data_IF_768040936953
#
_entry.id   IF_768040936953
#
_cell.length_a   1.000
_cell.length_b   1.000
_cell.length_c   1.000
_cell.angle_alpha   90.00
_cell.angle_beta   90.00
_cell.angle_gamma   90.00
#
_symmetry.space_group_name_H-M   'P 1'
#
loop_
_entity.id
_entity.type
_entity.pdbx_description
1 polymer ?
#
# COMPACT_ATOMS: atom_id res chain seq x y z
N UNK A 1 -6.09 3.40 -23.37
CA UNK A 1 -6.50 4.92 -22.96
C UNK A 1 -6.09 5.25 -24.24
N UNK A 2 -6.77 6.19 -25.34
CA UNK A 2 -6.00 6.42 -26.74
C UNK A 2 -6.08 7.31 -26.85
N UNK A 3 -4.75 8.28 -27.19
CA UNK A 3 -4.69 10.00 -27.54
C UNK A 3 -4.43 9.81 -29.04
N UNK A 4 -5.38 10.80 -29.84
CA UNK A 4 -5.49 10.98 -31.13
C UNK A 4 -4.49 12.82 -31.55
N UNK A 5 -3.71 12.66 -32.11
CA UNK A 5 -3.20 14.47 -32.60
C UNK A 5 -2.88 13.33 -34.01
N UNK A 6 -2.21 14.80 -34.80
CA UNK A 6 -1.79 14.95 -35.84
C UNK A 6 -0.06 15.36 -35.89
N UNK A 7 0.40 14.76 -36.95
CA UNK A 7 1.54 15.65 -37.25
C UNK A 7 1.85 16.86 -37.57
N UNK A 8 3.15 17.45 -38.16
CA UNK A 8 3.33 18.88 -37.76
C UNK A 8 4.66 19.03 -38.87
N UNK A 9 5.09 19.81 -39.65
CA UNK A 9 5.82 20.06 -39.98
C UNK A 9 7.85 20.83 -39.41
N UNK A 10 7.32 21.18 -38.24
CA UNK A 10 8.02 21.43 -37.04
C UNK A 10 8.53 20.67 -35.97
N UNK A 11 7.69 19.24 -35.97
CA UNK A 11 8.41 17.65 -35.18
C UNK A 11 9.89 17.51 -35.92
N UNK A 12 10.92 17.23 -34.75
CA UNK A 12 11.82 16.86 -34.87
C UNK A 12 12.21 15.57 -34.14
N UNK A 13 11.64 15.56 -32.94
CA UNK A 13 11.80 14.57 -32.07
C UNK A 13 13.17 14.16 -31.71
N UNK A 14 14.25 14.93 -31.61
CA UNK A 14 15.15 14.81 -31.21
C UNK A 14 15.44 14.61 -29.49
N UNK A 15 14.52 14.69 -28.88
CA UNK A 15 14.98 15.23 -27.29
C UNK A 15 14.99 14.03 -27.03
N UNK A 16 16.52 13.32 -26.03
CA UNK A 16 17.01 12.05 -25.40
C UNK A 16 16.07 12.06 -24.05
N UNK A 17 15.34 12.83 -23.61
CA UNK A 17 14.61 12.52 -22.14
C UNK A 17 13.09 12.43 -22.38
N UNK A 18 12.59 12.92 -23.29
CA UNK A 18 11.25 13.04 -23.18
C UNK A 18 10.46 13.19 -24.54
N UNK A 19 8.97 12.86 -24.34
CA UNK A 19 8.28 12.54 -25.62
C UNK A 19 6.64 13.51 -25.18
N UNK A 20 6.49 13.82 -25.93
CA UNK A 20 5.49 15.67 -25.76
C UNK A 20 4.43 15.00 -27.08
N UNK A 21 2.90 15.13 -26.45
CA UNK A 21 1.71 15.35 -27.12
C UNK A 21 1.61 16.46 -26.50
N UNK A 22 0.73 17.51 -27.57
CA UNK A 22 0.30 18.94 -27.01
C UNK A 22 -1.32 19.07 -27.72
N UNK A 23 -1.77 19.94 -26.90
CA UNK A 23 -3.57 20.24 -27.72
C UNK A 23 -3.29 21.26 -28.22
N UNK A 24 -1.90 22.52 -28.38
CA UNK A 24 -1.47 23.20 -29.42
C UNK A 24 -2.01 22.53 -30.96
N UNK A 25 -2.01 23.44 -31.88
CA UNK A 25 -2.48 23.32 -33.14
C UNK A 25 -0.82 23.33 -34.14
N UNK A 26 0.19 24.81 -33.59
CA UNK A 26 1.14 25.12 -33.99
C UNK A 26 2.19 24.79 -32.72
N UNK A 27 3.24 24.56 -33.20
CA UNK A 27 4.64 24.50 -32.83
C UNK A 27 5.60 25.10 -33.67
N UNK A 28 6.90 25.28 -32.65
CA UNK A 28 8.13 26.33 -33.13
C UNK A 28 9.10 25.05 -33.41
N UNK A 29 9.85 25.09 -34.17
CA UNK A 29 11.26 24.05 -34.36
C UNK A 29 12.09 23.72 -33.40
N UNK A 30 12.21 24.78 -31.84
CA UNK A 30 12.42 24.45 -30.62
C UNK A 30 12.09 23.50 -29.69
N UNK A 31 10.92 23.00 -30.46
CA UNK A 31 9.77 21.71 -29.77
C UNK A 31 10.34 20.50 -30.13
N UNK A 32 11.50 20.32 -29.32
CA UNK A 32 12.64 19.00 -29.32
C UNK A 32 11.56 17.72 -29.27
N UNK A 33 10.79 17.93 -28.14
CA UNK A 33 9.83 16.67 -27.73
C UNK A 33 8.50 16.35 -28.06
N UNK A 34 8.49 17.31 -29.01
CA UNK A 34 6.99 17.02 -29.54
C UNK A 34 6.89 16.28 -30.52
N UNK A 35 5.82 15.02 -30.69
CA UNK A 35 6.01 13.91 -31.36
C UNK A 35 4.23 13.95 -32.24
N UNK A 36 3.27 14.84 -31.53
CA UNK A 36 1.82 15.07 -32.00
C UNK A 36 1.75 16.51 -31.35
N UNK A 37 0.46 16.92 -32.20
CA UNK A 37 -0.04 18.18 -31.83
C UNK A 37 -1.73 18.00 -32.25
N UNK A 38 -2.11 18.91 -31.68
CA UNK A 38 -3.49 19.13 -31.72
C UNK A 38 -4.38 17.75 -31.21
N UNK A 39 -4.07 17.32 -29.96
CA UNK A 39 -4.11 16.14 -28.86
C UNK A 39 -5.38 16.13 -28.22
N UNK A 40 -6.05 15.17 -29.31
CA UNK A 40 -7.74 15.60 -28.43
C UNK A 40 -7.87 13.88 -27.43
N UNK A 41 -8.02 13.26 -26.34
CA UNK A 41 -8.23 12.98 -25.30
C UNK A 41 -9.12 12.91 -24.55
N UNK A 42 -9.78 11.76 -23.83
CA UNK A 42 -10.85 11.75 -22.76
C UNK A 42 -9.98 11.81 -21.68
N UNK A 43 -10.02 13.21 -20.86
CA UNK A 43 -9.43 13.51 -19.82
C UNK A 43 -9.95 12.60 -18.55
N UNK A 44 -10.48 12.40 -18.66
CA UNK A 44 -11.71 11.53 -17.14
C UNK A 44 -10.73 9.92 -17.46
N UNK A 45 -10.65 9.08 -18.37
CA UNK A 45 -10.11 8.34 -18.46
C UNK A 45 -8.94 8.22 -18.49
N UNK A 46 -7.62 9.39 -18.77
CA UNK A 46 -6.67 9.75 -19.28
C UNK A 46 -6.32 9.66 -17.61
N UNK A 47 -6.61 10.43 -16.83
CA UNK A 47 -6.86 10.98 -15.43
C UNK A 47 -6.76 9.35 -14.85
N UNK A 48 -7.58 8.64 -15.22
CA UNK A 48 -7.65 7.26 -14.28
C UNK A 48 -6.45 6.56 -14.36
N UNK A 49 -5.68 6.24 -14.93
CA UNK A 49 -4.52 5.52 -15.44
C UNK A 49 -3.46 5.70 -14.37
N UNK A 50 -3.13 4.30 -13.60
CA UNK A 50 -2.16 4.42 -12.51
C UNK A 50 -1.17 3.42 -12.95
N UNK A 51 0.36 3.27 -12.26
CA UNK A 51 1.74 2.49 -12.39
C UNK A 51 1.90 2.39 -13.92
N UNK A 52 2.52 1.23 -13.98
CA UNK A 52 3.11 0.55 -15.19
C UNK A 52 2.02 0.86 -16.36
N UNK A 53 2.01 1.71 -17.35
CA UNK A 53 1.35 1.52 -18.70
C UNK A 53 2.50 0.71 -19.21
N UNK A 54 2.57 0.18 -20.57
CA UNK A 54 2.66 -0.67 -21.77
C UNK A 54 2.48 0.76 -23.10
N UNK A 55 2.80 1.56 -23.44
CA UNK A 55 3.16 2.76 -24.45
C UNK A 55 3.22 2.32 -25.95
N UNK A 56 2.81 2.66 -26.95
CA UNK A 56 2.53 2.46 -28.07
C UNK A 56 1.82 3.86 -28.94
N UNK A 57 2.58 3.84 -29.79
CA UNK A 57 2.75 5.44 -30.68
C UNK A 57 2.35 4.76 -32.08
N UNK A 58 1.68 5.37 -32.50
CA UNK A 58 1.60 5.04 -33.92
C UNK A 58 1.69 6.09 -35.07
N UNK A 59 2.05 6.24 -36.24
CA UNK A 59 1.84 7.33 -37.38
C UNK A 59 2.07 6.78 -38.43
N UNK A 60 0.49 6.17 -39.47
CA UNK A 60 0.58 5.60 -40.62
C UNK A 60 1.02 3.94 -40.35
N UNK A 61 1.62 3.67 -40.83
CA UNK A 61 2.48 2.39 -40.94
C UNK A 61 3.45 2.12 -40.34
N UNK A 62 3.56 3.14 -39.38
CA UNK A 62 5.31 2.97 -37.96
C UNK A 62 4.62 2.99 -37.19
N UNK A 63 5.08 2.36 -36.16
CA UNK A 63 4.82 1.86 -34.87
C UNK A 63 5.83 1.63 -33.29
N UNK A 64 6.25 2.21 -32.62
CA UNK A 64 6.80 2.33 -31.93
C UNK A 64 6.40 1.89 -30.16
N UNK A 65 7.10 1.14 -29.76
CA UNK A 65 6.74 0.63 -28.33
C UNK A 65 7.16 0.68 -27.14
N UNK A 66 6.99 0.64 -25.87
CA UNK A 66 7.69 1.07 -24.82
C UNK A 66 6.68 0.79 -23.34
N UNK A 67 6.94 1.29 -22.04
CA UNK A 67 7.36 1.37 -20.80
C UNK A 67 7.42 2.70 -20.36
N UNK A 68 6.15 3.14 -19.45
CA UNK A 68 6.13 3.82 -18.42
C UNK A 68 5.97 4.06 -17.26
N UNK A 69 5.99 4.42 -16.27
CA UNK A 69 5.01 4.41 -15.08
C UNK A 69 4.33 6.06 -15.05
N UNK A 70 2.94 5.96 -15.02
CA UNK A 70 2.50 7.22 -14.53
C UNK A 70 2.78 7.79 -13.62
N UNK A 71 2.56 8.72 -13.33
CA UNK A 71 3.17 9.78 -12.04
C UNK A 71 2.02 10.05 -11.28
N UNK A 72 2.09 9.38 -10.03
CA UNK A 72 1.00 9.42 -9.23
C UNK A 72 0.66 10.77 -8.98
N UNK A 73 1.34 12.12 -8.39
CA UNK A 73 0.76 13.27 -9.06
C UNK A 73 0.29 14.26 -10.09
N UNK A 74 0.12 13.06 -11.27
CA UNK A 74 -0.13 13.78 -12.74
C UNK A 74 -1.45 14.77 -12.88
N UNK A 75 -1.35 16.27 -13.67
CA UNK A 75 -2.50 16.66 -14.10
C UNK A 75 -2.93 16.65 -15.16
N UNK A 76 -3.86 16.24 -15.63
CA UNK A 76 -4.14 16.38 -16.95
C UNK A 76 -4.80 17.44 -17.18
N UNK A 77 -3.82 18.25 -18.09
CA UNK A 77 -3.99 19.13 -18.89
C UNK A 77 -3.61 19.05 -20.16
N UNK A 78 -3.52 20.23 -21.05
CA UNK A 78 -3.45 19.96 -22.34
C UNK A 78 -2.44 19.02 -23.33
N UNK A 79 -1.31 18.95 -22.43
CA UNK A 79 0.02 18.47 -22.64
C UNK A 79 -0.07 17.05 -22.05
N UNK A 80 1.12 16.29 -22.57
CA UNK A 80 1.30 14.83 -22.21
C UNK A 80 2.76 14.71 -22.34
N UNK A 81 3.67 14.46 -21.27
CA UNK A 81 4.75 14.67 -21.15
C UNK A 81 5.16 13.13 -20.95
N UNK A 82 6.05 12.23 -21.35
CA UNK A 82 6.33 11.21 -21.07
C UNK A 82 7.87 11.41 -20.96
N UNK A 83 8.46 11.45 -19.53
CA UNK A 83 9.86 11.45 -18.92
C UNK A 83 10.63 10.39 -19.03
N UNK A 84 11.79 10.06 -18.96
CA UNK A 84 12.78 8.86 -19.41
C UNK A 84 13.40 9.33 -17.68
N UNK A 85 13.25 10.71 -16.80
CA UNK A 85 13.66 10.42 -15.41
C UNK A 85 12.34 10.33 -14.71
N UNK A 86 12.65 10.73 -12.85
CA UNK A 86 11.93 10.47 -12.35
C UNK A 86 11.28 12.18 -11.84
N UNK A 87 11.84 13.04 -12.72
CA UNK A 87 11.93 14.91 -12.64
C UNK A 87 10.01 15.05 -12.94
N UNK A 88 9.67 15.56 -11.57
CA UNK A 88 8.20 15.62 -11.91
C UNK A 88 8.16 17.33 -12.09
N UNK A 89 7.05 18.03 -13.01
CA UNK A 89 6.43 19.04 -13.56
C UNK A 89 5.00 18.78 -13.61
N UNK A 90 3.80 20.27 -13.78
CA UNK A 90 2.96 19.53 -13.90
C UNK A 90 2.34 19.03 -15.21
N UNK A 91 2.98 19.19 -16.53
CA UNK A 91 2.79 18.22 -17.52
C UNK A 91 3.11 16.92 -17.93
N UNK A 92 3.65 16.85 -16.32
CA UNK A 92 4.80 15.05 -16.26
C UNK A 92 3.71 13.97 -16.04
N UNK A 93 2.75 13.19 -17.34
CA UNK A 93 2.13 12.82 -17.55
C UNK A 93 2.70 11.15 -16.79
N UNK A 94 3.57 10.58 -17.49
CA UNK A 94 4.34 9.49 -16.54
C UNK A 94 5.97 9.48 -16.36
N UNK A 95 6.76 9.31 -15.93
CA UNK A 95 8.12 8.85 -15.75
C UNK A 95 8.55 7.18 -16.39
N UNK A 96 9.97 7.45 -16.30
CA UNK A 96 10.88 6.21 -16.31
C UNK A 96 10.02 5.31 -17.68
N UNK A 97 10.17 6.34 -18.46
CA UNK A 97 9.42 6.14 -20.15
C UNK A 97 10.72 5.59 -21.05
N UNK A 98 10.49 3.69 -21.57
CA UNK A 98 11.80 3.45 -22.13
C UNK A 98 11.24 4.01 -23.51
N UNK A 99 10.19 4.87 -24.38
CA UNK A 99 10.38 5.64 -25.53
C UNK A 99 10.11 7.53 -25.28
N UNK A 100 11.16 7.51 -25.31
CA UNK A 100 10.90 9.02 -25.80
C UNK A 100 11.45 9.62 -27.20
N UNK A 101 11.23 10.92 -27.25
CA UNK A 101 11.21 11.39 -28.28
C UNK A 101 12.33 10.77 -29.54
N UNK A 102 13.53 11.08 -29.17
CA UNK A 102 14.64 10.48 -29.83
C UNK A 102 15.15 8.76 -30.22
N UNK A 103 13.77 8.11 -29.64
CA UNK A 103 14.34 6.45 -29.92
C UNK A 103 13.25 6.52 -31.19
N UNK A 104 12.51 7.27 -31.95
CA UNK A 104 11.95 6.76 -32.80
C UNK A 104 12.98 6.88 -34.18
N UNK A 105 12.65 6.46 -35.13
CA UNK A 105 13.67 5.99 -36.66
C UNK A 105 13.17 6.91 -37.60
N UNK A 106 14.32 7.64 -38.22
CA UNK A 106 14.08 8.55 -39.22
C UNK A 106 12.79 8.40 -40.25
N UNK A 107 12.17 7.25 -40.32
CA UNK A 107 11.02 7.05 -41.60
C UNK A 107 9.81 7.53 -40.68
N UNK A 108 9.75 7.18 -39.66
CA UNK A 108 8.81 6.93 -38.29
C UNK A 108 8.53 9.11 -37.98
N UNK A 109 9.64 9.44 -38.30
CA UNK A 109 9.86 10.98 -37.85
C UNK A 109 9.73 11.75 -39.25
N UNK A 110 9.92 11.46 -39.76
CA UNK A 110 9.52 12.12 -41.66
C UNK A 110 8.08 12.07 -42.20
N UNK A 111 7.47 10.71 -41.30
CA UNK A 111 5.74 10.41 -41.48
C UNK A 111 5.21 11.60 -40.13
N UNK A 112 5.54 12.06 -39.17
CA UNK A 112 5.45 12.75 -38.17
C UNK A 112 5.64 14.82 -38.66
N UNK A 113 6.36 14.46 -39.73
CA UNK A 113 6.65 15.96 -40.04
C UNK A 113 5.68 16.26 -41.18
N UNK A 114 4.08 15.29 -41.14
CA UNK A 114 3.52 15.83 -42.35
C UNK A 114 2.00 15.87 -41.76
N UNK A 115 1.88 17.33 -41.73
CA UNK A 115 0.32 17.81 -41.09
C UNK A 115 -0.75 16.91 -41.20
N UNK A 116 -0.98 15.74 -42.44
CA UNK A 116 -1.91 14.99 -42.95
C UNK A 116 -2.09 13.64 -42.07
N UNK A 117 -1.06 13.50 -41.44
CA UNK A 117 -0.34 12.24 -40.48
C UNK A 117 -1.25 12.01 -39.61
N UNK A 118 -2.16 11.43 -39.50
CA UNK A 118 -2.56 11.16 -37.83
C UNK A 118 -1.65 10.32 -36.98
N UNK A 119 -1.70 10.83 -35.77
CA UNK A 119 -0.82 10.06 -34.44
C UNK A 119 -1.69 9.60 -33.54
N UNK A 120 -1.47 8.39 -33.77
CA UNK A 120 -2.28 8.04 -31.85
C UNK A 120 -0.96 7.46 -31.06
N UNK A 121 -1.46 7.87 -29.74
CA UNK A 121 -0.44 7.05 -28.56
C UNK A 121 -1.61 6.07 -28.03
N UNK A 122 -1.52 5.03 -27.77
CA UNK A 122 -2.09 3.76 -26.49
C UNK A 122 -1.50 4.14 -25.26
N UNK A 123 -2.46 4.15 -24.47
CA UNK A 123 -1.48 3.43 -23.11
C UNK A 123 -2.10 2.77 -22.29
N UNK A 124 -1.81 1.63 -22.18
CA UNK A 124 -2.21 0.48 -21.85
C UNK A 124 -1.79 -0.05 -20.20
N UNK A 125 -2.70 -0.08 -19.38
CA UNK A 125 -2.20 -0.82 -17.93
C UNK A 125 -1.35 -2.01 -17.91
N UNK A 126 -0.07 -2.12 -17.71
CA UNK A 126 0.46 -3.21 -18.30
C UNK A 126 1.39 -4.05 -16.69
N UNK A 127 0.17 -3.98 -16.14
CA UNK A 127 -0.10 -4.88 -14.35
C UNK A 127 -1.36 -4.65 -13.49
N UNK A 128 -1.61 -4.80 -12.45
CA UNK A 128 -2.46 -4.90 -10.98
C UNK A 128 -2.18 -3.49 -11.40
N UNK A 129 -3.38 -2.66 -10.85
CA UNK A 129 -3.52 -1.28 -10.86
C UNK A 129 -2.91 -0.92 -9.33
N UNK A 130 -1.69 0.05 -9.30
CA UNK A 130 -1.59 0.13 -8.03
C UNK A 130 -2.76 -0.15 -7.08
N UNK A 131 -2.68 -0.73 -5.74
CA UNK A 131 -3.49 -0.51 -4.85
C UNK A 131 -3.74 1.05 -4.40
N UNK A 132 -5.23 1.61 -4.45
CA UNK A 132 -5.65 2.86 -4.13
C UNK A 132 -6.29 2.70 -2.76
N UNK A 133 -5.23 2.96 -1.90
CA UNK A 133 -6.26 3.03 -0.49
C UNK A 133 -6.54 4.31 -0.33
N UNK A 134 -7.60 4.47 -0.21
CA UNK A 134 -8.51 5.42 0.32
C UNK A 134 -8.69 5.95 1.61
N UNK A 135 -8.13 6.86 2.53
CA UNK A 135 -7.84 6.80 3.74
C UNK A 135 -9.36 8.48 3.88
N UNK A 136 -9.96 8.17 5.04
CA UNK A 136 -10.52 9.71 4.94
C UNK A 136 -11.49 9.53 6.60
N UNK A 137 -11.43 10.60 7.54
CA UNK A 137 -11.75 10.44 8.96
C UNK A 137 -13.66 10.22 8.91
N UNK A 138 -14.05 10.32 9.93
CA UNK A 138 -15.46 10.49 10.41
C UNK A 138 -15.87 11.73 10.33
N UNK A 139 -17.11 12.60 10.11
CA UNK A 139 -17.50 13.43 10.74
C UNK A 139 -17.43 14.84 9.34
N UNK A 140 -16.93 14.56 8.64
CA UNK A 140 -17.00 15.53 7.65
C UNK A 140 -18.02 15.48 5.81
N UNK A 141 -18.11 16.11 5.59
CA UNK A 141 -18.73 15.99 4.37
C UNK A 141 -18.26 14.67 3.71
N UNK A 142 -19.27 14.06 3.00
CA UNK A 142 -18.77 13.11 1.68
C UNK A 142 -18.56 13.19 0.85
N UNK A 143 -17.29 12.64 0.27
CA UNK A 143 -16.43 13.06 -0.67
C UNK A 143 -17.12 12.98 -2.00
N UNK A 144 -17.29 13.97 -2.90
CA UNK A 144 -18.49 13.96 -3.80
C UNK A 144 -17.78 12.86 -4.84
N UNK A 145 -18.38 12.14 -5.44
CA UNK A 145 -17.86 11.41 -6.66
C UNK A 145 -17.61 9.85 -6.50
N UNK A 146 -16.99 8.93 -7.58
CA UNK A 146 -16.88 7.51 -7.76
C UNK A 146 -15.95 7.27 -6.78
N UNK A 147 -15.68 6.16 -5.71
CA UNK A 147 -14.49 6.15 -4.99
C UNK A 147 -13.40 5.75 -5.71
N UNK A 148 -13.14 5.37 -7.10
CA UNK A 148 -12.32 4.88 -8.24
C UNK A 148 -12.15 6.29 -8.77
N UNK A 149 -12.37 7.61 -8.64
CA UNK A 149 -11.62 8.87 -8.75
C UNK A 149 -11.31 9.95 -7.57
N UNK A 150 -12.16 9.52 -6.43
CA UNK A 150 -11.42 10.56 -5.35
C UNK A 150 -10.00 10.73 -5.13
N UNK A 151 -9.30 9.61 -5.10
CA UNK A 151 -7.72 9.88 -5.34
C UNK A 151 -7.39 11.25 -6.29
N UNK A 152 -8.20 11.73 -7.15
CA UNK A 152 -8.04 13.11 -7.68
C UNK A 152 -8.37 14.38 -6.73
N UNK A 153 -9.65 14.07 -6.45
CA UNK A 153 -9.66 14.93 -5.15
C UNK A 153 -9.13 14.60 -3.55
N UNK A 154 -8.42 13.97 -3.67
CA UNK A 154 -7.25 13.66 -2.16
C UNK A 154 -6.58 14.61 -2.00
N UNK A 155 -6.82 15.03 -0.84
CA UNK A 155 -6.28 16.55 -0.29
C UNK A 155 -4.90 16.32 -0.63
N UNK A 156 -4.22 14.83 -0.24
CA UNK A 156 -2.90 14.70 -0.62
C UNK A 156 -2.30 13.07 -0.99
N UNK A 157 -1.05 12.83 -1.50
CA UNK A 157 -1.58 11.35 -2.04
C UNK A 157 -0.05 10.86 -1.42
N UNK A 158 0.09 9.87 -0.86
CA UNK A 158 1.42 8.82 -0.14
C UNK A 158 2.03 7.55 -1.29
N UNK A 159 3.10 7.62 -0.82
CA UNK A 159 3.66 6.28 -2.19
C UNK A 159 4.18 5.17 -0.81
N UNK A 160 2.90 4.38 -0.03
CA UNK A 160 3.45 3.13 0.51
C UNK A 160 5.13 2.94 0.49
N UNK A 161 5.31 2.55 -0.90
CA UNK A 161 6.78 1.76 -0.70
C UNK A 161 7.80 3.39 -0.25
N UNK A 162 7.85 4.52 0.37
CA UNK A 162 8.46 5.27 0.32
C UNK A 162 8.87 4.97 2.14
N UNK A 163 10.01 5.22 2.60
CA UNK A 163 10.56 5.26 4.28
C UNK A 163 10.11 5.67 4.79
N UNK A 164 9.35 6.98 4.53
CA UNK A 164 8.19 7.61 5.57
C UNK A 164 7.19 8.61 4.54
N UNK A 165 6.24 8.45 5.45
CA UNK A 165 4.98 9.20 4.96
C UNK A 165 5.13 10.59 5.05
N UNK A 166 4.69 11.51 4.15
CA UNK A 166 4.78 12.76 3.93
C UNK A 166 3.97 14.01 5.29
N UNK A 167 4.72 14.52 5.68
CA UNK A 167 3.73 15.50 6.19
C UNK A 167 2.75 16.05 6.06
N UNK A 168 2.63 16.82 4.98
CA UNK A 168 1.45 17.32 4.29
C UNK A 168 0.33 15.78 4.66
N UNK A 169 0.47 14.95 4.09
CA UNK A 169 -0.22 13.36 4.21
C UNK A 169 -0.71 13.55 5.78
N UNK A 170 -0.51 13.54 6.62
CA UNK A 170 -0.43 13.34 8.41
C UNK A 170 -1.46 14.82 8.24
N UNK A 171 -0.68 15.85 7.71
CA UNK A 171 -1.85 16.78 8.45
C UNK A 171 -3.51 17.49 7.41
N UNK A 172 -3.04 16.76 5.87
CA UNK A 172 -4.45 16.42 5.65
C UNK A 172 -5.15 15.62 6.07
N UNK A 173 -4.93 14.07 6.23
CA UNK A 173 -5.79 13.35 7.18
C UNK A 173 -6.16 13.76 8.47
N UNK A 174 -5.55 14.71 9.30
CA UNK A 174 -5.84 15.41 10.83
C UNK A 174 -6.53 16.81 10.31
N UNK A 175 -7.00 17.05 9.22
CA UNK A 175 -7.81 18.01 8.81
C UNK A 175 -9.50 17.11 8.39
N UNK A 176 -8.98 15.55 8.21
CA UNK A 176 -10.21 15.04 8.00
C UNK A 176 -10.24 14.88 6.45
N UNK A 177 -9.13 15.30 6.00
CA UNK A 177 -9.18 15.11 4.49
C UNK A 177 -9.01 13.86 3.79
N UNK A 178 -9.21 13.70 2.69
CA UNK A 178 -8.84 12.42 1.69
C UNK A 178 -7.39 11.72 1.39
N UNK A 179 -6.80 10.64 1.31
CA UNK A 179 -5.50 10.62 1.07
C UNK A 179 -5.29 9.08 0.19
N UNK A 180 -4.73 9.87 -0.75
CA UNK A 180 -4.72 8.52 -2.01
C UNK A 180 -3.03 8.11 -1.76
N UNK A 181 -3.25 6.89 -1.05
CA UNK A 181 -2.43 6.22 -0.93
C UNK A 181 -2.28 4.87 -1.86
N UNK A 182 -0.75 4.76 -2.56
CA UNK A 182 -0.40 3.90 -3.38
C UNK A 182 0.80 2.89 -3.25
N UNK A 183 0.71 1.93 -3.51
CA UNK A 183 1.86 0.81 -3.61
C UNK A 183 2.26 0.14 -4.74
N UNK A 184 3.31 0.12 -4.82
CA UNK A 184 3.82 -0.61 -6.60
C UNK A 184 3.99 -1.71 -6.15
N UNK A 185 3.90 -2.42 -5.59
CA UNK A 185 3.49 -4.25 -4.84
C UNK A 185 2.35 -4.54 -4.45
N UNK A 186 1.87 -5.67 -4.16
CA UNK A 186 1.27 -6.29 -2.83
C UNK A 186 1.23 -4.80 -1.82
N UNK A 187 0.12 -5.27 -0.97
CA UNK A 187 0.03 -4.30 0.13
C UNK A 187 0.61 -5.15 1.30
N UNK A 188 0.73 -6.53 1.42
CA UNK A 188 1.37 -7.36 2.26
C UNK A 188 3.36 -6.74 2.39
N UNK A 189 3.57 -6.27 1.26
CA UNK A 189 4.90 -5.65 1.56
C UNK A 189 5.14 -4.19 1.14
N UNK A 190 4.09 -3.50 2.13
CA UNK A 190 4.42 -1.93 2.54
C UNK A 190 5.32 -2.21 4.06
N UNK A 191 5.85 -0.98 3.75
CA UNK A 191 6.97 -1.08 4.85
C UNK A 191 6.11 -0.83 6.09
N UNK A 192 7.02 -1.02 7.46
CA UNK A 192 6.73 -1.02 8.85
C UNK A 192 6.11 0.51 9.39
N UNK A 193 6.63 1.65 8.53
CA UNK A 193 6.69 3.17 8.56
C UNK A 193 4.84 3.56 8.01
N UNK A 194 4.68 2.71 7.06
CA UNK A 194 3.34 2.89 6.31
C UNK A 194 2.91 2.17 7.04
N UNK A 195 2.77 0.84 7.25
CA UNK A 195 1.90 0.17 7.85
C UNK A 195 1.34 0.76 9.11
N UNK A 196 2.38 1.09 10.14
CA UNK A 196 1.57 1.83 11.28
C UNK A 196 1.18 3.23 11.33
N UNK A 197 1.42 3.90 10.51
CA UNK A 197 0.60 5.34 9.76
C UNK A 197 -0.74 4.85 9.15
N UNK A 198 -1.05 3.52 8.69
CA UNK A 198 -2.12 3.09 8.18
C UNK A 198 -2.59 2.77 9.80
N UNK A 199 -2.27 1.60 10.61
CA UNK A 199 -2.97 1.74 11.82
C UNK A 199 -3.35 2.67 12.59
N UNK A 200 -2.76 3.71 13.02
CA UNK A 200 -2.83 4.73 13.59
C UNK A 200 -4.08 5.81 12.51
N UNK A 201 -4.20 5.65 11.63
CA UNK A 201 -5.23 6.25 10.61
C UNK A 201 -6.60 5.69 11.64
N UNK A 202 -6.51 4.12 11.35
CA UNK A 202 -7.80 3.33 11.39
C UNK A 202 -8.13 3.77 12.97
N UNK A 203 -7.23 3.97 13.79
CA UNK A 203 -7.56 4.38 15.67
C UNK A 203 -8.06 5.44 15.88
N UNK A 204 -7.97 6.58 14.13
CA UNK A 204 -8.44 7.72 14.34
C UNK A 204 -9.79 7.59 13.81
N UNK A 205 -10.34 6.56 13.25
CA UNK A 205 -12.01 6.20 12.63
C UNK A 205 -11.59 6.00 11.15
N UNK A 206 -10.44 5.71 10.62
CA UNK A 206 -10.41 6.51 9.30
C UNK A 206 -11.28 5.06 8.67
N UNK A 207 -11.60 5.20 7.18
CA UNK A 207 -12.49 4.75 6.44
C UNK A 207 -11.21 4.18 5.32
N UNK A 208 -11.75 3.21 4.69
CA UNK A 208 -10.62 2.49 4.08
C UNK A 208 -11.86 2.05 2.39
N UNK A 209 -10.85 2.43 1.55
CA UNK A 209 -11.04 1.65 0.14
C UNK A 209 -10.21 0.66 -0.58
N UNK A 210 -9.97 -0.16 -1.04
CA UNK A 210 -9.01 -0.25 -1.73
C UNK A 210 -9.96 -0.78 -3.81
N UNK A 211 -9.13 -0.30 -4.36
CA UNK A 211 -9.36 -0.09 -5.39
C UNK A 211 -9.09 -1.73 -6.46
N UNK A 212 -10.03 -2.34 -6.59
CA UNK A 212 -10.20 -3.71 -6.89
C UNK A 212 -10.34 -4.90 -6.23
N UNK A 213 -10.33 -4.67 -4.62
CA UNK A 213 -10.45 -5.72 -3.85
C UNK A 213 -12.25 -5.78 -3.98
N UNK A 214 -12.93 -6.92 -5.15
CA UNK A 214 -13.86 -6.85 -5.06
C UNK A 214 -14.84 -7.67 -3.87
N UNK A 215 -14.03 -8.06 -2.62
CA UNK A 215 -14.58 -8.54 -1.39
C UNK A 215 -14.39 -8.01 -0.13
N UNK A 216 -13.65 -6.48 -0.08
CA UNK A 216 -13.94 -5.68 0.92
C UNK A 216 -13.10 -6.36 1.88
N UNK A 217 -12.29 -7.35 2.00
CA UNK A 217 -11.51 -7.82 3.17
C UNK A 217 -10.48 -7.19 3.31
N UNK A 218 -9.57 -6.47 2.19
CA UNK A 218 -8.37 -5.85 2.66
C UNK A 218 -9.04 -4.44 3.17
N UNK A 219 -9.61 -3.88 2.48
CA UNK A 219 -9.99 -2.16 3.67
C UNK A 219 -10.81 -3.01 4.51
N UNK A 220 -11.59 -4.21 4.83
CA UNK A 220 -11.81 -4.12 6.26
C UNK A 220 -10.31 -4.47 7.43
N UNK A 221 -9.53 -5.59 7.01
CA UNK A 221 -8.25 -5.69 7.43
C UNK A 221 -7.73 -3.55 8.17
N UNK A 222 -7.80 -3.47 6.65
CA UNK A 222 -7.38 -2.05 7.47
C UNK A 222 -7.78 -0.93 8.36
N UNK A 223 -9.18 -0.97 7.84
CA UNK A 223 -10.12 -0.25 8.78
C UNK A 223 -9.88 -1.03 10.22
N UNK A 224 -9.89 -2.45 10.55
CA UNK A 224 -9.82 -2.61 11.32
C UNK A 224 -8.49 -1.94 12.30
N UNK A 225 -7.29 -1.41 11.82
CA UNK A 225 -6.11 -1.47 12.48
C UNK A 225 -5.48 -2.51 12.03
N UNK A 226 -5.34 -3.36 11.34
CA UNK A 226 -4.80 -4.57 11.40
C UNK A 226 -3.35 -5.08 10.24
N UNK A 227 -2.82 -5.74 9.83
CA UNK A 227 -2.32 -5.87 8.88
C UNK A 227 -2.74 -7.06 7.63
N UNK A 228 -2.36 -6.92 6.45
CA UNK A 228 -3.21 -7.39 5.13
C UNK A 228 -2.69 -8.69 5.51
N UNK A 229 -1.30 -9.55 6.30
CA UNK A 229 -0.72 -10.61 6.44
C UNK A 229 0.84 -10.45 7.29
N UNK A 230 0.11 -11.38 8.06
CA UNK A 230 -0.63 -12.78 7.98
C UNK A 230 -1.81 -12.62 8.40
N UNK A 231 -3.18 -13.47 7.40
CA UNK A 231 -4.69 -13.29 7.90
C UNK A 231 -4.95 -14.70 7.66
N UNK A 232 -5.91 -15.25 8.04
CA UNK A 232 -6.78 -15.98 7.99
C UNK A 232 -7.77 -15.69 7.13
N UNK A 233 -7.97 -15.80 5.77
CA UNK A 233 -9.14 -15.33 4.93
C UNK A 233 -10.10 -16.87 5.06
N UNK A 234 -11.61 -16.73 5.29
CA UNK A 234 -12.24 -18.16 5.28
C UNK A 234 -13.12 -17.70 4.12
N UNK A 235 -13.40 -16.78 3.37
CA UNK A 235 -13.83 -16.33 2.20
C UNK A 235 -15.70 -16.07 2.94
N UNK A 236 -16.52 -16.70 2.05
CA UNK A 236 -17.96 -16.12 2.14
C UNK A 236 -18.14 -17.45 3.21
N UNK A 237 -18.74 -17.03 4.16
CA UNK A 237 -19.27 -18.46 4.97
C UNK A 237 -20.99 -18.28 5.09
N UNK A 238 -20.97 -19.29 6.38
CA UNK A 238 -22.44 -19.27 6.96
C UNK A 238 -21.99 -19.62 8.33
N UNK A 239 -23.56 -19.68 8.86
CA UNK A 239 -23.63 -20.33 10.47
C UNK A 239 -23.68 -22.02 10.71
N UNK A 240 -23.10 -22.54 9.45
CA UNK A 240 -22.94 -24.15 9.50
C UNK A 240 -21.59 -24.19 8.97
N UNK A 241 -21.45 -23.43 8.45
CA UNK A 241 -19.95 -23.67 7.63
C UNK A 241 -18.69 -23.07 9.50
N UNK A 242 -19.38 -21.89 9.79
CA UNK A 242 -18.38 -21.64 11.03
C UNK A 242 -18.73 -22.96 12.40
N UNK A 243 -20.30 -22.90 12.27
CA UNK A 243 -20.10 -24.14 13.38
C UNK A 243 -19.12 -25.67 12.85
N UNK A 244 -18.98 -25.79 11.95
CA UNK A 244 -18.22 -27.03 11.19
C UNK A 244 -16.81 -27.29 12.11
N UNK A 245 -16.60 -28.49 12.72
CA UNK A 245 -15.49 -28.59 13.50
C UNK A 245 -13.98 -28.29 13.04
N UNK A 246 -13.86 -28.50 11.78
CA UNK A 246 -12.52 -27.86 11.49
C UNK A 246 -12.19 -26.37 11.25
N UNK A 247 -13.96 -25.90 11.06
CA UNK A 247 -13.63 -24.54 10.92
C UNK A 247 -13.14 -23.54 11.84
N UNK A 248 -14.08 -24.24 13.11
CA UNK A 248 -14.32 -23.94 14.69
C UNK A 248 -13.05 -24.26 15.47
N UNK A 249 -12.43 -25.23 14.65
CA UNK A 249 -11.19 -25.57 15.74
C UNK A 249 -9.72 -24.70 14.57
N UNK A 250 -10.05 -24.10 13.12
CA UNK A 250 -9.05 -22.68 12.58
C UNK A 250 -9.49 -21.33 13.53
N UNK A 251 -11.00 -21.50 13.24
CA UNK A 251 -11.05 -20.30 14.61
C UNK A 251 -10.34 -19.85 15.96
N UNK A 252 -10.49 -21.62 16.80
CA UNK A 252 -9.93 -20.63 18.20
C UNK A 252 -8.43 -20.82 18.05
N UNK A 253 -7.89 -21.53 17.22
CA UNK A 253 -6.65 -21.34 17.13
C UNK A 253 -5.92 -20.84 16.13
N UNK A 254 -6.17 -19.86 15.51
CA UNK A 254 -5.59 -19.20 14.23
C UNK A 254 -4.88 -17.81 15.08
N UNK A 255 -3.37 -18.09 15.11
CA UNK A 255 -2.44 -17.22 15.65
C UNK A 255 -2.49 -15.49 14.95
N UNK A 256 -3.14 -15.36 13.90
CA UNK A 256 -3.80 -14.46 12.69
C UNK A 256 -5.20 -13.57 13.10
N UNK A 257 -4.83 -12.30 12.63
CA UNK A 257 -6.88 -12.00 12.22
C UNK A 257 -7.15 -12.93 11.30
N UNK A 258 -8.26 -13.30 11.57
CA UNK A 258 -9.46 -13.90 10.49
C UNK A 258 -10.71 -13.09 9.48
N UNK A 259 -10.42 -13.33 8.75
CA UNK A 259 -11.55 -12.31 7.82
C UNK A 259 -12.49 -13.14 7.23
N UNK A 260 -13.35 -12.68 7.21
CA UNK A 260 -14.56 -13.53 6.24
C UNK A 260 -15.46 -12.74 5.77
N UNK A 261 -16.62 -13.15 5.07
CA UNK A 261 -17.72 -12.70 4.79
C UNK A 261 -19.09 -13.71 5.34
N UNK A 262 -20.17 -13.12 6.15
CA UNK A 262 -21.54 -13.66 6.34
C UNK A 262 -22.50 -12.63 6.49
N UNK A 263 -24.15 -13.79 6.34
CA UNK A 263 -24.76 -12.60 7.02
C UNK A 263 -24.40 -11.95 8.74
N UNK A 264 -25.00 -10.88 8.83
CA UNK A 264 -24.88 -10.74 10.15
C UNK A 264 -25.69 -11.07 11.20
N UNK A 265 -26.84 -12.20 11.19
CA UNK A 265 -27.52 -13.32 12.15
C UNK A 265 -26.68 -14.27 12.23
N UNK A 266 -25.44 -14.55 11.28
CA UNK A 266 -25.03 -15.93 11.87
C UNK A 266 -23.31 -15.55 12.82
N UNK A 267 -23.49 -14.30 12.88
CA UNK A 267 -22.22 -13.86 14.22
C UNK A 267 -22.81 -14.60 15.64
N UNK A 268 -23.97 -14.95 15.77
CA UNK A 268 -24.55 -15.33 16.97
C UNK A 268 -23.11 -16.80 17.20
N UNK A 269 -23.18 -17.47 16.13
CA UNK A 269 -22.83 -18.78 16.32
C UNK A 269 -21.11 -18.81 16.86
N UNK A 270 -20.52 -17.66 16.30
CA UNK A 270 -19.07 -17.91 17.24
C UNK A 270 -18.65 -17.39 18.35
N UNK A 271 -19.89 -16.60 19.35
CA UNK A 271 -19.80 -16.97 20.67
C UNK A 271 -19.77 -18.36 21.34
N UNK A 272 -20.57 -19.55 20.79
CA UNK A 272 -20.95 -20.52 20.49
C UNK A 272 -19.14 -21.51 20.45
N UNK A 273 -18.97 -21.19 19.14
CA UNK A 273 -17.63 -21.52 18.48
C UNK A 273 -16.58 -21.51 19.38
N UNK A 274 -16.34 -20.32 20.14
CA UNK A 274 -15.58 -19.13 20.81
C UNK A 274 -15.20 -19.78 22.21
N UNK A 275 -16.51 -20.30 22.48
CA UNK A 275 -16.67 -20.57 24.36
C UNK A 275 -15.64 -21.38 25.04
N UNK A 276 -15.06 -20.63 25.66
CA UNK A 276 -13.98 -21.41 26.92
C UNK A 276 -12.45 -21.47 25.83
N UNK A 277 -12.30 -20.80 24.39
CA UNK A 277 -11.20 -20.25 24.06
C UNK A 277 -10.98 -18.60 24.56
N UNK A 278 -9.22 -18.45 24.24
CA UNK A 278 -8.71 -16.98 25.03
C UNK A 278 -9.53 -16.03 25.44
N UNK A 279 -9.98 -15.11 26.63
CA UNK A 279 -11.13 -13.95 26.59
C UNK A 279 -11.22 -13.05 25.55
N UNK A 280 -12.88 -12.75 25.89
CA UNK A 280 -13.16 -11.89 25.22
C UNK A 280 -12.64 -11.19 23.62
N UNK A 281 -12.62 -12.52 22.73
CA UNK A 281 -12.07 -11.99 21.40
C UNK A 281 -12.93 -10.92 20.50
N UNK A 282 -12.35 -9.47 20.55
CA UNK A 282 -13.11 -8.54 20.11
C UNK A 282 -13.71 -9.08 18.59
N UNK A 283 -14.23 -8.14 17.90
CA UNK A 283 -14.84 -8.51 16.84
C UNK A 283 -15.09 -7.18 15.96
N UNK A 284 -14.51 -7.13 14.63
CA UNK A 284 -14.38 -5.29 13.96
C UNK A 284 -15.50 -5.77 13.12
N UNK A 285 -16.83 -5.06 13.39
CA UNK A 285 -18.07 -4.90 12.38
C UNK A 285 -18.42 -4.16 11.68
N UNK A 286 -18.50 -4.12 10.26
CA UNK A 286 -18.87 -2.64 9.45
C UNK A 286 -19.57 -1.97 10.82
N UNK A 287 -19.86 -0.62 10.11
CA UNK A 287 -19.97 0.71 10.85
C UNK A 287 -21.38 0.97 10.24
N UNK A 288 -21.63 0.50 9.57
CA UNK A 288 -22.95 0.95 8.48
C UNK A 288 -23.78 1.92 7.43
N UNK A 289 -21.50 2.46 7.08
CA UNK A 289 -21.96 3.46 5.81
C UNK A 289 -20.84 2.94 4.70
N UNK A 290 -21.06 1.74 4.27
CA UNK A 290 -20.36 1.32 2.47
C UNK A 290 -20.11 1.51 2.18
N UNK A 291 -20.82 3.22 1.74
CA UNK A 291 -20.83 3.77 0.58
C UNK A 291 -19.95 4.94 0.36
N UNK A 292 -19.77 5.28 1.65
CA UNK A 292 -17.87 5.56 1.73
C UNK A 292 -17.05 5.45 2.16
N UNK A 293 -16.96 3.81 2.10
CA UNK A 293 -15.28 2.60 2.35
C UNK A 293 -15.89 1.41 3.59
N UNK A 294 -14.79 0.94 3.55
CA UNK A 294 -14.91 0.13 5.10
C UNK A 294 -13.91 0.87 6.59
N UNK A 295 -15.53 1.28 7.37
CA UNK A 295 -15.08 1.94 8.26
C UNK A 295 -15.42 0.61 8.94
N UNK A 296 -15.17 0.13 10.26
CA UNK A 296 -15.58 -0.82 11.58
C UNK A 296 -15.46 -0.26 13.31
N UNK A 297 -16.03 -0.57 13.83
CA UNK A 297 -16.07 -0.79 15.29
C UNK A 297 -15.67 -1.85 15.85
N UNK A 298 -15.10 -2.33 16.69
CA UNK A 298 -14.55 -3.31 17.69
C UNK A 298 -15.64 -3.26 18.65
N UNK A 299 -16.47 -4.55 18.39
CA UNK A 299 -17.25 -4.64 19.58
C UNK A 299 -16.55 -6.19 20.50
N UNK A 300 -16.57 -6.61 21.51
CA UNK A 300 -17.09 -7.66 22.29
C UNK A 300 -17.76 -8.63 21.30
N UNK A 301 -17.78 -9.55 21.15
CA UNK A 301 -17.93 -10.85 20.07
C UNK A 301 -19.71 -11.22 20.95
N UNK A 302 -19.77 -10.93 21.98
CA UNK A 302 -20.88 -11.48 22.42
C UNK A 302 -22.10 -10.30 22.06
N UNK A 303 -21.64 -9.00 21.59
CA UNK A 303 -22.33 -7.86 21.69
C UNK A 303 -22.62 -7.86 19.90
N UNK A 304 -21.78 -8.60 19.21
CA UNK A 304 -21.83 -8.25 17.81
C UNK A 304 -22.87 -8.51 16.82
N UNK A 305 -23.82 -9.74 17.02
CA UNK A 305 -24.44 -10.02 16.40
C UNK A 305 -25.98 -8.99 16.41
N UNK A 306 -26.10 -8.34 17.81
CA UNK A 306 -27.08 -7.94 17.86
C UNK A 306 -26.67 -6.11 17.32
N UNK A 307 -25.46 -5.78 17.59
CA UNK A 307 -25.16 -4.67 17.29
C UNK A 307 -25.25 -4.42 15.56
N UNK A 308 -25.01 -5.54 14.57
CA UNK A 308 -25.51 -4.90 13.24
C UNK A 308 -26.57 -5.81 12.78
N UNK A 309 -27.02 -6.76 13.22
CA UNK A 309 -28.54 -7.49 13.17
C UNK A 309 -28.60 -8.00 11.61
N UNK A 310 -29.64 -8.35 11.02
CA UNK A 310 -30.11 -8.82 9.79
C UNK A 310 -29.32 -9.47 8.83
N UNK A 311 -29.88 -9.50 8.00
CA UNK A 311 -29.42 -10.76 6.86
C UNK A 311 -28.48 -10.07 5.78
N UNK A 312 -28.40 -8.99 5.73
CA UNK A 312 -27.20 -8.58 4.87
C UNK A 312 -25.66 -9.44 5.14
N UNK A 313 -24.86 -9.04 3.79
CA UNK A 313 -23.90 -9.89 4.18
C UNK A 313 -22.94 -8.72 4.75
N UNK A 314 -22.22 -8.60 5.42
CA UNK A 314 -21.19 -8.31 6.35
C UNK A 314 -19.32 -8.57 5.70
N UNK A 315 -18.81 -7.43 6.04
CA UNK A 315 -17.27 -8.32 5.86
C UNK A 315 -16.90 -7.93 7.36
N UNK A 316 -15.83 -8.99 8.07
CA UNK A 316 -15.89 -9.02 9.72
C UNK A 316 -14.69 -9.65 10.13
N UNK A 317 -13.78 -9.01 10.38
CA UNK A 317 -12.73 -9.42 11.04
C UNK A 317 -12.58 -9.82 12.69
N UNK A 318 -12.37 -10.76 13.11
CA UNK A 318 -12.37 -11.42 14.48
C UNK A 318 -10.95 -10.79 14.46
N UNK A 319 -10.15 -10.08 15.64
CA UNK A 319 -9.42 -10.35 16.18
C UNK A 319 -8.01 -11.48 16.53
N UNK A 320 -6.56 -11.44 16.35
CA UNK A 320 -5.99 -12.44 16.83
C UNK A 320 -6.27 -12.67 18.26
N UNK A 321 -5.98 -13.96 19.03
CA UNK A 321 -6.10 -13.88 20.13
C UNK A 321 -4.93 -13.00 21.20
N UNK A 322 -5.13 -12.43 22.12
CA UNK A 322 -4.10 -12.43 22.64
C UNK A 322 -3.05 -12.74 23.20
N UNK A 323 -1.44 -12.01 22.80
CA UNK A 323 -0.31 -12.98 23.33
C UNK A 323 -0.16 -13.79 24.28
N UNK A 324 -0.75 -13.73 25.50
CA UNK A 324 -1.02 -14.36 26.84
C UNK A 324 -1.27 -15.69 26.62
N UNK A 325 -2.33 -15.88 25.41
CA UNK A 325 -3.27 -16.76 25.23
C UNK A 325 -2.50 -18.12 24.26
N UNK A 326 -1.39 -17.46 23.47
CA UNK A 326 -0.67 -18.17 22.65
C UNK A 326 -0.12 -19.09 23.44
N UNK A 327 -0.44 -20.30 24.22
CA UNK A 327 0.68 -21.88 24.66
C UNK A 327 1.54 -22.31 23.58
N UNK A 328 2.05 -21.78 22.72
CA UNK A 328 3.17 -21.80 21.69
C UNK A 328 4.40 -21.38 22.19
N UNK A 329 4.98 -22.30 23.20
CA UNK A 329 6.46 -21.64 23.27
C UNK A 329 7.10 -21.92 21.77
N UNK A 330 7.61 -21.23 21.25
CA UNK A 330 8.30 -21.12 19.98
C UNK A 330 10.26 -21.55 20.31
N UNK A 331 10.77 -21.36 21.69
CA UNK A 331 12.21 -21.75 22.28
C UNK A 331 12.32 -22.85 21.37
N UNK A 332 12.27 -24.04 20.89
CA UNK A 332 12.17 -25.24 20.78
C UNK A 332 12.74 -24.96 18.92
N UNK A 333 11.79 -24.09 18.36
CA UNK A 333 12.33 -23.84 17.13
C UNK A 333 13.50 -23.02 16.59
N UNK A 334 14.06 -22.48 17.92
CA UNK A 334 15.24 -21.11 17.62
C UNK A 334 16.30 -22.31 17.57
N UNK A 335 16.95 -23.28 17.92
CA UNK A 335 18.23 -23.89 17.57
C UNK A 335 17.66 -24.90 16.14
N UNK A 336 16.46 -25.11 15.94
CA UNK A 336 16.41 -25.82 14.27
C UNK A 336 16.69 -24.53 13.29
N UNK A 337 16.17 -23.95 13.47
CA UNK A 337 16.21 -22.42 12.71
C UNK A 337 17.90 -22.24 12.26
N UNK A 338 17.97 -21.76 13.10
CA UNK A 338 19.98 -21.95 13.46
C UNK A 338 20.97 -22.80 12.28
N UNK A 339 20.30 -24.14 12.63
CA UNK A 339 21.09 -25.66 11.85
C UNK A 339 20.74 -25.54 10.28
N UNK A 340 19.21 -24.30 10.22
CA UNK A 340 18.78 -24.37 8.95
C UNK A 340 19.94 -23.01 8.21
N UNK A 341 21.26 -22.23 8.63
CA UNK A 341 21.64 -21.32 8.57
C UNK A 341 21.43 -19.95 9.06
N UNK A 342 19.68 -19.98 9.51
CA UNK A 342 19.27 -18.62 9.81
C UNK A 342 19.98 -17.97 11.12
N UNK A 343 20.96 -16.86 10.43
CA UNK A 343 21.73 -15.94 11.81
C UNK A 343 20.84 -15.65 12.94
N UNK A 344 21.37 -15.57 14.01
CA UNK A 344 21.30 -15.18 14.81
C UNK A 344 20.23 -13.81 15.25
N UNK A 345 21.05 -13.08 14.63
CA UNK A 345 20.62 -11.37 14.83
C UNK A 345 19.20 -11.51 13.64
N UNK A 346 19.14 -12.40 12.82
CA UNK A 346 17.96 -11.85 11.83
C UNK A 346 16.67 -13.29 12.94
N UNK A 347 17.12 -13.88 13.28
CA UNK A 347 15.79 -14.73 14.68
C UNK A 347 15.84 -13.45 15.53
N UNK A 348 16.73 -12.69 16.16
CA UNK A 348 16.28 -12.01 17.42
C UNK A 348 15.28 -10.71 16.76
N UNK A 349 15.39 -10.52 15.51
CA UNK A 349 14.57 -9.06 14.60
C UNK A 349 13.11 -9.83 14.57
N UNK A 350 12.97 -11.21 14.19
CA UNK A 350 11.99 -11.70 13.92
C UNK A 350 10.62 -12.20 14.35
N UNK A 351 11.76 -12.56 15.64
CA UNK A 351 10.67 -13.42 16.58
C UNK A 351 10.86 -12.44 17.92
N UNK A 352 10.92 -11.37 17.96
CA UNK A 352 11.11 -10.23 19.09
C UNK A 352 9.86 -9.67 18.63
N UNK A 353 8.74 -9.62 17.94
CA UNK A 353 7.00 -9.41 17.99
C UNK A 353 6.80 -10.61 18.59
N UNK A 354 7.29 -11.29 18.43
CA UNK A 354 6.41 -12.63 19.22
C UNK A 354 6.93 -13.18 20.33
N UNK A 355 7.75 -11.81 21.60
CA UNK A 355 7.46 -11.96 22.76
C UNK A 355 9.44 -12.97 23.01
N UNK A 356 10.02 -13.43 22.09
CA UNK A 356 11.53 -14.05 22.57
C UNK A 356 12.45 -12.65 22.53
N UNK A 357 12.82 -12.54 23.83
CA UNK A 357 13.64 -11.62 24.03
C UNK A 357 14.92 -12.19 23.05
N UNK A 358 16.21 -11.12 22.90
CA UNK A 358 17.55 -11.70 23.13
C UNK A 358 18.17 -12.28 23.45
N UNK A 359 17.93 -12.08 24.87
CA UNK A 359 18.41 -13.12 25.85
C UNK A 359 17.50 -14.63 26.07
N UNK A 360 16.15 -14.67 26.03
CA UNK A 360 15.81 -15.91 25.67
C UNK A 360 16.05 -16.93 23.78
N UNK A 361 16.75 -15.91 22.98
CA UNK A 361 17.08 -16.43 22.32
C UNK A 361 18.57 -17.56 22.37
N UNK A 362 19.56 -16.53 23.41
CA UNK A 362 20.79 -17.32 23.02
C UNK A 362 20.49 -18.20 24.81
N UNK A 363 19.84 -18.20 25.27
CA UNK A 363 19.48 -19.25 26.78
C UNK A 363 18.88 -20.38 25.44
N UNK A 364 17.77 -20.28 24.82
CA UNK A 364 17.62 -21.05 24.21
C UNK A 364 18.56 -22.02 22.91
N UNK A 365 19.54 -20.95 22.37
CA UNK A 365 20.66 -21.90 21.73
C UNK A 365 21.72 -22.55 22.73
N UNK A 366 21.36 -22.55 23.56
CA UNK A 366 22.85 -22.75 24.97
C UNK A 366 23.93 -21.94 25.36
N UNK A 367 24.26 -20.12 24.77
CA UNK A 367 24.96 -19.34 25.01
C UNK A 367 24.52 -18.63 25.74
N UNK A 368 23.86 -18.75 26.51
CA UNK A 368 23.90 -18.00 27.57
C UNK A 368 25.18 -16.89 27.90
N UNK A 369 25.21 -15.20 28.05
CA UNK A 369 26.49 -14.25 28.19
C UNK A 369 26.69 -14.63 29.47
N UNK A 370 28.15 -15.30 29.88
CA UNK A 370 28.24 -15.47 31.34
C UNK A 370 27.71 -14.20 32.23
N UNK A 371 27.16 -13.89 33.39
CA UNK A 371 27.24 -12.97 34.15
C UNK A 371 28.62 -12.35 34.75
N UNK A 372 28.82 -11.24 34.94
CA UNK A 372 29.88 -10.31 35.74
C UNK A 372 30.31 -11.38 36.75
N UNK A 373 30.86 -12.39 37.25
CA UNK A 373 31.14 -12.75 38.73
C UNK A 373 32.03 -11.81 39.11
N UNK A 374 31.80 -11.13 40.69
CA UNK A 374 32.43 -10.56 41.59
C UNK A 374 34.44 -10.80 41.29
N UNK A 375 34.72 -10.11 40.63
CA UNK A 375 36.70 -10.40 40.70
C UNK A 375 37.11 -10.41 42.05
N UNK A 376 38.03 -11.38 43.03
CA UNK A 376 38.58 -11.15 43.80
C UNK A 376 39.01 -10.37 44.40
N UNK A 377 38.86 -9.61 46.12
CA UNK A 377 39.80 -8.93 46.49
C UNK A 377 41.32 -9.10 46.61
N UNK A 378 42.02 -7.90 46.23
CA UNK A 378 43.23 -8.06 46.33
C UNK A 378 43.76 -7.06 46.85
N UNK A 379 44.56 -7.15 48.27
CA UNK A 379 45.27 -6.12 49.40
C UNK A 379 46.52 -5.35 49.28
N UNK A 380 46.17 -3.94 49.38
CA UNK A 380 46.79 -3.20 50.12
C UNK A 380 47.90 -2.36 48.55
N UNK A 381 47.81 -1.13 48.64
CA UNK A 381 48.74 -0.13 49.31
C UNK A 381 48.37 1.35 49.06
N UNK A 382 48.62 2.08 49.95
CA UNK A 382 49.51 3.46 50.30
C UNK A 382 48.69 4.83 49.01
N UNK A 383 48.56 6.32 50.23
CA UNK A 383 47.57 7.35 49.70
C UNK A 383 47.48 7.75 48.51
N UNK A 384 46.56 8.56 47.98
CA UNK A 384 46.49 10.01 47.00
C UNK A 384 47.24 11.03 47.71
N UNK A 385 48.14 11.74 46.70
CA UNK A 385 48.26 12.54 46.39
C UNK A 385 47.47 13.71 45.52
N UNK A 386 46.76 14.89 45.89
CA UNK A 386 46.17 15.85 45.28
C UNK A 386 46.73 16.21 44.45
N UNK A 387 46.57 16.78 42.88
CA UNK A 387 47.45 17.79 42.58
C UNK A 387 46.63 18.28 41.01
N UNK A 388 45.61 19.24 40.92
CA UNK A 388 45.66 19.89 40.54
C UNK A 388 45.36 20.54 38.80
N UNK A 389 44.33 20.56 38.36
CA UNK A 389 44.05 21.31 37.51
C UNK A 389 45.34 22.47 36.61
N UNK A 390 45.59 22.62 35.56
CA UNK A 390 45.62 23.38 34.75
C UNK A 390 46.07 23.50 33.50
N UNK A 391 45.30 24.22 32.57
CA UNK A 391 45.03 24.55 31.16
C UNK A 391 46.10 24.38 30.62
N UNK A 392 45.87 23.98 29.17
CA UNK A 392 45.58 24.84 28.11
C UNK A 392 45.10 24.76 27.05
#
# INVERSE_FOLDING_TARGET
>A
MKIHARGHGHVRATHAKTLEFTGEREITPRATCVVGVAAAFDQEGLALLRGPVAVRLAAGPHVATGTAVVNPHHEVTDRLVLRRSDHASPDTFAFRSTLVASDLDPDFVAALGDPATEVTLTLTESGPRRPLVLVHRRGLPEPEGRPGLLWRAADASVDLDAARVPDEARAALADGGVIAASVSGPLEGVSQAAGAWLADAAAQGARFEVTGDATGTVPALLAAGLPVAPVVHLGRTDRRALASAPQAELLRTAPAPVVFRAPAADLAVLAEVLAGSAEDRRIAVPDGHADLGHGVRWLPLSEAAEAVGGEEEGVFVLAPPERAAWNVDLRPLVPLLVEQGVTARTLSTVLRPFGISRRDLYDALGDAPASPSAGPENPSTGPRNKGSRDKK
#
